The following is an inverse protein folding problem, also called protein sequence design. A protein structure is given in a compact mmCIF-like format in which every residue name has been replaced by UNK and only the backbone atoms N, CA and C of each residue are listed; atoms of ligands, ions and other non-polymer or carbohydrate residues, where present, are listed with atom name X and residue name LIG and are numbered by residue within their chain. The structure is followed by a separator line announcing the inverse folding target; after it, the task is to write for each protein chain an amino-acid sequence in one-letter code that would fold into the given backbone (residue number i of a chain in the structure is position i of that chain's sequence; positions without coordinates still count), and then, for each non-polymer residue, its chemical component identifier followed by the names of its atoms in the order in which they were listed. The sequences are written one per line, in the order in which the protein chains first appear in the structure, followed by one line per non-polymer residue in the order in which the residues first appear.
data_IF_036305306757
#
_entry.id   IF_036305306757
#
_cell.length_a   1.000
_cell.length_b   1.000
_cell.length_c   1.000
_cell.angle_alpha   90.00
_cell.angle_beta   90.00
_cell.angle_gamma   90.00
#
_symmetry.space_group_name_H-M   'P 1'
#
loop_
_entity.id
_entity.type
_entity.pdbx_description
1 polymer ?
#
# COMPACT_ATOMS: atom_id res chain seq x y z
N UNK A 1 20.99 7.67 4.08
CA UNK A 1 21.36 8.57 2.16
C UNK A 1 21.92 9.79 2.36
N UNK A 2 21.67 10.88 3.03
CA UNK A 2 22.00 11.96 3.21
C UNK A 2 24.09 11.59 3.64
N UNK A 3 24.19 11.11 4.40
CA UNK A 3 25.35 10.90 4.69
C UNK A 3 26.53 10.08 3.44
N UNK A 4 25.81 9.43 2.47
CA UNK A 4 26.28 8.85 1.51
C UNK A 4 26.57 10.27 0.73
N UNK A 5 25.57 10.59 0.16
CA UNK A 5 25.89 11.98 -0.84
C UNK A 5 26.91 13.19 0.03
N UNK A 6 27.15 13.56 0.91
CA UNK A 6 28.20 14.10 1.85
C UNK A 6 29.46 13.38 1.47
N UNK A 7 29.61 12.21 1.52
CA UNK A 7 31.16 11.17 1.73
C UNK A 7 31.24 11.41 -0.49
N UNK A 8 30.08 11.30 -1.19
CA UNK A 8 30.24 11.22 -3.16
C UNK A 8 30.67 13.02 -3.16
N UNK A 9 30.09 13.68 -2.33
CA UNK A 9 30.38 15.05 -2.78
C UNK A 9 31.71 15.10 -2.80
N UNK A 10 32.43 14.92 -0.88
CA UNK A 10 34.12 14.90 -1.03
C UNK A 10 34.97 13.85 -1.92
N UNK A 11 34.43 12.82 -2.60
CA UNK A 11 34.99 12.51 -3.13
C UNK A 11 35.20 12.98 -4.67
N UNK A 12 34.20 12.80 -5.01
CA UNK A 12 34.23 14.15 -6.53
C UNK A 12 34.52 15.43 -6.38
N UNK A 13 35.00 16.14 -5.12
CA UNK A 13 35.08 17.17 -5.20
C UNK A 13 34.55 18.24 -5.71
N UNK A 14 33.03 18.18 -5.61
CA UNK A 14 32.10 19.19 -5.77
C UNK A 14 31.78 19.37 -7.64
N UNK A 15 31.81 18.19 -7.67
CA UNK A 15 31.28 17.73 -9.05
C UNK A 15 30.23 17.08 -8.99
N UNK A 16 29.76 16.86 -8.03
CA UNK A 16 27.96 16.40 -7.73
C UNK A 16 27.43 17.83 -6.99
N UNK A 17 27.44 18.99 -7.32
CA UNK A 17 26.66 20.23 -7.15
C UNK A 17 26.96 20.30 -5.17
N UNK A 18 26.09 20.97 -4.90
CA UNK A 18 25.34 21.10 -3.37
C UNK A 18 24.95 19.71 -3.09
N UNK A 19 24.87 19.13 -1.92
CA UNK A 19 24.73 18.19 -1.08
C UNK A 19 23.34 18.53 -0.86
N UNK A 20 22.54 18.20 -1.33
CA UNK A 20 20.47 18.21 -0.31
C UNK A 20 20.61 18.06 1.01
N UNK A 21 20.29 18.92 1.51
CA UNK A 21 19.55 18.76 3.66
C UNK A 21 19.04 17.65 3.22
N UNK A 22 18.49 17.36 4.77
CA UNK A 22 17.70 15.94 4.97
C UNK A 22 15.90 16.52 4.36
N UNK A 23 15.91 17.37 4.90
CA UNK A 23 14.63 17.93 4.54
C UNK A 23 13.78 17.77 2.69
N UNK A 24 14.87 17.96 2.11
CA UNK A 24 15.01 18.26 0.74
C UNK A 24 14.90 16.66 0.36
N UNK A 25 15.70 15.85 0.94
CA UNK A 25 15.51 14.45 0.22
C UNK A 25 14.13 13.51 0.82
N UNK A 26 14.19 14.17 1.88
CA UNK A 26 12.80 13.64 2.32
C UNK A 26 11.98 14.04 1.51
N UNK A 27 11.56 15.59 0.83
CA UNK A 27 10.40 16.10 -0.06
C UNK A 27 10.65 15.17 -1.52
N UNK A 28 11.88 15.09 -1.81
CA UNK A 28 11.95 14.42 -3.05
C UNK A 28 11.44 12.76 -2.80
N UNK A 29 11.34 11.84 -1.80
CA UNK A 29 11.20 10.51 -1.30
C UNK A 29 9.63 10.73 -1.52
N UNK A 30 8.80 12.04 -0.44
CA UNK A 30 7.57 12.15 -0.97
C UNK A 30 6.60 11.81 -2.08
N UNK A 31 7.25 13.05 -2.60
CA UNK A 31 7.20 13.09 -4.02
C UNK A 31 7.20 12.32 -5.18
N UNK A 32 8.13 11.15 -5.30
CA UNK A 32 8.59 10.03 -6.13
C UNK A 32 7.24 9.33 -5.78
N UNK A 33 7.11 9.09 -4.37
CA UNK A 33 6.20 7.97 -3.73
C UNK A 33 5.22 8.53 -4.19
N UNK A 34 4.05 9.48 -4.25
CA UNK A 34 2.78 10.22 -4.77
C UNK A 34 3.39 9.97 -6.23
N UNK A 35 4.54 10.43 -7.32
CA UNK A 35 4.37 10.18 -8.63
C UNK A 35 4.33 8.32 -8.91
N UNK A 36 4.64 8.13 -7.94
CA UNK A 36 4.67 5.99 -8.25
C UNK A 36 3.36 5.24 -8.24
N UNK A 37 2.91 6.24 -6.97
CA UNK A 37 1.45 5.79 -6.60
C UNK A 37 0.37 6.33 -7.86
N UNK A 38 0.69 7.35 -8.60
CA UNK A 38 -0.51 8.01 -9.47
C UNK A 38 0.05 7.21 -10.63
N UNK A 39 0.31 7.19 -11.26
CA UNK A 39 1.45 6.41 -12.29
C UNK A 39 0.94 4.88 -12.33
N UNK A 40 1.66 4.43 -11.50
CA UNK A 40 1.56 2.98 -11.27
C UNK A 40 0.71 1.69 -11.02
N UNK A 41 -0.46 2.29 -10.84
CA UNK A 41 -2.11 1.63 -10.57
C UNK A 41 -2.36 1.06 -11.28
N UNK A 42 -1.44 0.20 -12.49
CA UNK A 42 -2.17 -0.46 -13.38
C UNK A 42 -1.45 -2.53 -13.60
N UNK A 43 -1.20 -2.74 -12.30
CA UNK A 43 -0.33 -3.98 -12.07
C UNK A 43 -1.08 -4.99 -11.99
N UNK A 44 -2.58 -4.98 -12.02
CA UNK A 44 -3.94 -5.84 -12.02
C UNK A 44 -4.63 -6.16 -13.09
N UNK A 45 -4.67 -5.22 -14.31
CA UNK A 45 -4.90 -4.96 -15.31
C UNK A 45 -5.19 -6.36 -15.95
N UNK A 46 -6.25 -7.29 -16.07
CA UNK A 46 -6.60 -8.72 -16.73
C UNK A 46 -5.89 -9.51 -16.28
N UNK A 47 -5.43 -9.70 -15.39
CA UNK A 47 -5.00 -10.85 -14.11
C UNK A 47 -6.25 -10.74 -12.91
N UNK A 48 -6.10 -12.22 -12.43
CA UNK A 48 -6.68 -12.51 -11.62
C UNK A 48 -5.70 -12.38 -9.76
N UNK A 49 -6.24 -11.03 -9.22
CA UNK A 49 -5.85 -11.27 -8.26
C UNK A 49 -6.47 -10.69 -6.85
N UNK A 50 -5.52 -10.74 -5.86
CA UNK A 50 -6.43 -10.38 -4.20
C UNK A 50 -5.90 -8.75 -3.56
N UNK A 51 -6.62 -8.59 -2.87
CA UNK A 51 -6.77 -7.36 -2.24
C UNK A 51 -5.88 -7.80 -0.47
N UNK A 52 -5.36 -6.83 -0.08
CA UNK A 52 -4.91 -7.14 1.51
C UNK A 52 -4.96 -5.65 1.81
N UNK A 53 -6.01 -5.62 2.53
CA UNK A 53 -6.39 -4.68 3.72
C UNK A 53 -6.18 -4.02 5.06
N UNK A 54 -5.27 -3.33 5.13
CA UNK A 54 -4.63 -2.72 6.56
C UNK A 54 -4.76 -1.46 6.48
N UNK A 55 -5.13 -1.21 7.62
CA UNK A 55 -5.51 -0.01 8.35
C UNK A 55 -4.11 0.27 9.46
N UNK A 56 -3.32 0.65 9.17
CA UNK A 56 -2.36 0.37 10.43
C UNK A 56 -1.14 1.69 10.80
N UNK A 57 -1.36 2.70 9.91
CA UNK A 57 -0.32 3.41 9.89
C UNK A 57 -0.72 5.11 10.13
N UNK A 58 -0.60 5.52 11.65
CA UNK A 58 -0.88 6.72 11.74
C UNK A 58 0.08 7.91 11.25
N UNK A 59 -0.20 8.97 10.42
CA UNK A 59 0.67 10.11 9.91
C UNK A 59 -0.20 10.94 10.90
N UNK A 60 0.99 11.91 12.19
CA UNK A 60 0.18 12.57 12.86
C UNK A 60 -1.25 11.89 13.60
N UNK A 61 -2.15 12.71 13.52
CA UNK A 61 -3.42 12.08 14.30
C UNK A 61 -4.62 11.56 13.34
N UNK A 62 -4.04 10.85 12.21
CA UNK A 62 -4.74 10.31 11.31
C UNK A 62 -3.94 8.76 10.98
N UNK A 63 -5.19 8.24 10.37
CA UNK A 63 -4.83 6.82 10.12
C UNK A 63 -4.82 6.62 8.22
N UNK A 64 -3.97 5.84 8.25
CA UNK A 64 -4.11 5.10 6.49
C UNK A 64 -4.88 3.84 6.51
N UNK A 65 -5.58 3.82 5.27
CA UNK A 65 -6.28 2.61 5.00
C UNK A 65 -5.32 2.65 3.48
N UNK A 66 -5.09 1.17 3.49
CA UNK A 66 -3.99 0.56 2.71
C UNK A 66 -4.45 -0.33 2.00
N UNK A 67 -4.84 -0.21 0.80
CA UNK A 67 -5.09 -1.15 -0.18
C UNK A 67 -4.17 -2.09 -0.85
N UNK A 68 -3.64 -3.17 -1.05
CA UNK A 68 -2.44 -3.87 -1.75
C UNK A 68 -3.02 -4.81 -2.74
N UNK A 69 -2.71 -4.80 -3.93
CA UNK A 69 -3.39 -5.87 -4.89
C UNK A 69 -1.77 -7.04 -5.16
N UNK A 70 -2.45 -8.28 -5.06
CA UNK A 70 -1.15 -8.96 -5.15
C UNK A 70 -1.58 -10.07 -6.34
N UNK A 71 -0.93 -11.02 -6.82
CA UNK A 71 -1.60 -12.19 -7.89
C UNK A 71 -2.30 -12.69 -7.28
N UNK A 72 -3.63 -13.40 -7.25
CA UNK A 72 -3.93 -14.30 -6.67
C UNK A 72 -3.55 -15.63 -7.23
N UNK A 73 -2.83 -15.95 -7.78
CA UNK A 73 -2.04 -17.39 -8.03
C UNK A 73 -0.68 -18.31 -7.83
N UNK A 74 -0.21 -17.55 -7.06
CA UNK A 74 1.08 -18.03 -6.72
C UNK A 74 0.63 -19.55 -5.83
N UNK A 75 0.68 -20.42 -6.55
CA UNK A 75 0.95 -21.57 -5.91
C UNK A 75 2.24 -21.90 -5.05
N UNK A 76 2.00 -22.17 -4.23
CA UNK A 76 3.55 -22.28 -2.93
C UNK A 76 4.36 -21.37 -2.76
N UNK A 77 4.54 -20.21 -3.73
CA UNK A 77 6.19 -19.61 -3.90
C UNK A 77 5.19 -18.26 -3.28
N UNK A 78 6.10 -17.36 -2.21
CA UNK A 78 5.87 -16.29 -1.51
C UNK A 78 5.92 -15.23 -2.44
N UNK A 79 4.67 -14.62 -2.02
CA UNK A 79 4.87 -13.08 -2.76
C UNK A 79 5.96 -12.36 -2.91
N UNK A 80 6.52 -11.59 -3.58
CA UNK A 80 7.69 -10.79 -3.90
C UNK A 80 7.18 -9.18 -3.64
N UNK A 81 8.10 -8.53 -3.36
CA UNK A 81 8.04 -7.12 -3.10
C UNK A 81 7.80 -6.49 -4.55
N UNK A 82 8.32 -7.14 -5.78
CA UNK A 82 7.61 -6.77 -6.80
C UNK A 82 6.43 -7.02 -7.58
N UNK A 83 5.94 -7.92 -7.30
CA UNK A 83 3.88 -8.45 -7.31
C UNK A 83 3.53 -7.71 -6.65
N UNK A 84 3.49 -7.20 -5.45
CA UNK A 84 2.81 -6.02 -5.01
C UNK A 84 2.62 -4.73 -5.51
N UNK A 85 1.58 -4.35 -5.22
CA UNK A 85 0.87 -3.00 -5.87
C UNK A 85 -0.26 -2.40 -5.02
N UNK A 86 -0.27 -1.01 -5.04
CA UNK A 86 -0.70 -0.34 -4.16
C UNK A 86 -2.11 0.29 -5.20
N UNK A 87 -3.18 -0.37 -4.82
CA UNK A 87 -3.96 -0.90 -5.43
C UNK A 87 -5.48 0.51 -5.35
N UNK A 88 -5.12 1.29 -3.47
CA UNK A 88 -5.91 2.02 -2.77
C UNK A 88 -5.17 2.52 -1.44
N UNK A 89 -5.81 3.68 -1.51
CA UNK A 89 -4.75 4.44 -0.37
C UNK A 89 -5.98 5.85 0.05
N UNK A 90 -5.86 5.67 1.05
CA UNK A 90 -6.73 6.76 1.57
C UNK A 90 -6.20 7.09 3.33
N UNK A 91 -6.42 8.43 3.77
CA UNK A 91 -6.15 8.95 4.80
C UNK A 91 -7.19 9.74 5.31
N UNK A 92 -7.33 9.59 6.79
CA UNK A 92 -8.57 9.62 7.63
C UNK A 92 -8.21 9.60 8.94
N UNK A 93 -9.47 10.02 9.54
CA UNK A 93 -8.95 9.52 11.40
C UNK A 93 -9.93 8.47 11.42
N UNK A 94 -11.15 8.39 11.11
CA UNK A 94 -11.44 7.00 11.28
C UNK A 94 -11.88 6.36 9.33
N UNK A 95 -12.36 5.63 9.85
CA UNK A 95 -12.48 4.46 8.64
C UNK A 95 -13.79 3.64 9.04
N UNK A 96 -15.24 3.81 8.72
CA UNK A 96 -16.46 2.63 8.74
C UNK A 96 -16.35 1.90 7.98
N UNK A 97 -16.92 1.26 7.92
CA UNK A 97 -17.55 -0.31 6.91
C UNK A 97 -17.97 -0.25 5.68
N UNK A 98 -18.41 1.30 5.73
CA UNK A 98 -18.88 2.28 4.28
C UNK A 98 -17.80 2.96 3.61
N UNK A 99 -16.98 3.67 4.36
CA UNK A 99 -15.92 4.06 3.56
C UNK A 99 -14.77 2.90 2.98
N UNK A 100 -14.63 1.67 3.82
CA UNK A 100 -13.81 0.92 3.45
C UNK A 100 -14.05 0.03 1.98
N UNK A 101 -15.38 -0.18 2.24
CA UNK A 101 -16.36 -0.76 1.08
C UNK A 101 -16.21 0.26 -0.66
N UNK A 102 -16.54 1.16 0.09
CA UNK A 102 -16.08 2.13 -1.47
C UNK A 102 -14.77 2.62 -1.71
N UNK A 103 -13.87 2.52 -0.63
CA UNK A 103 -12.09 2.00 -1.58
C UNK A 103 -11.69 1.02 -1.60
N UNK A 104 -12.72 -0.17 -2.00
CA UNK A 104 -12.40 -1.47 -2.24
C UNK A 104 -13.27 -1.64 -3.51
N UNK A 105 -14.77 -0.53 -4.24
CA UNK A 105 -15.10 -1.11 -4.87
C UNK A 105 -14.10 0.12 -6.14
N UNK A 106 -13.67 1.41 -5.56
CA UNK A 106 -12.62 2.24 -6.13
C UNK A 106 -11.88 1.63 -7.01
N UNK A 107 -11.03 0.98 -5.87
CA UNK A 107 -9.82 0.06 -6.36
C UNK A 107 -10.29 -1.13 -7.38
N UNK A 108 -11.31 -1.95 -7.29
CA UNK A 108 -11.72 -2.92 -8.69
C UNK A 108 -12.18 -1.94 -9.71
N UNK A 109 -12.77 -0.90 -9.96
CA UNK A 109 -13.57 -0.25 -10.83
C UNK A 109 -11.98 0.56 -11.62
N UNK A 110 -10.73 1.05 -10.81
CA UNK A 110 -9.77 1.76 -11.34
C UNK A 110 -8.89 0.12 -11.64
N UNK A 111 -8.48 -0.74 -11.66
CA UNK A 111 -8.37 -2.31 -12.18
C UNK A 111 -9.02 -3.18 -13.21
N UNK A 112 -10.28 -2.40 -13.55
CA UNK A 112 -11.26 -2.76 -14.28
C UNK A 112 -11.75 -4.30 -13.82
N UNK A 113 -11.59 -5.17 -12.87
CA UNK A 113 -11.75 -6.01 -12.45
C UNK A 113 -12.38 -6.50 -10.86
N UNK A 114 -13.18 -6.95 -10.57
CA UNK A 114 -12.96 -6.95 -9.11
C UNK A 114 -12.22 -8.36 -8.73
N UNK A 115 -11.23 -7.85 -7.26
CA UNK A 115 -10.51 -9.04 -6.56
C UNK A 115 -11.04 -10.23 -6.42
N UNK A 116 -10.64 -11.39 -6.63
CA UNK A 116 -11.14 -12.38 -6.24
C UNK A 116 -11.30 -12.93 -4.17
N UNK A 117 -10.56 -12.28 -3.75
CA UNK A 117 -10.46 -12.39 -2.30
C UNK A 117 -9.96 -11.16 -1.62
N UNK A 118 -10.35 -10.97 -0.68
CA UNK A 118 -9.66 -10.05 0.44
C UNK A 118 -8.87 -10.91 1.46
N UNK A 119 -8.11 -10.14 1.86
CA UNK A 119 -7.43 -10.46 3.26
C UNK A 119 -7.17 -9.52 3.99
N UNK A 120 -7.50 -9.36 5.31
CA UNK A 120 -7.77 -8.65 6.22
C UNK A 120 -7.31 -8.83 7.63
N UNK A 121 -6.82 -7.90 8.56
CA UNK A 121 -6.61 -8.67 10.26
C UNK A 121 -8.25 -8.80 10.55
N UNK A 122 -8.54 -9.30 11.44
CA UNK A 122 -9.76 -9.05 12.28
C UNK A 122 -10.40 -7.67 12.82
N UNK A 123 -10.04 -6.60 12.56
CA UNK A 123 -10.88 -5.27 13.01
C UNK A 123 -12.32 -5.53 12.41
N UNK A 124 -12.77 -5.14 13.14
CA UNK A 124 -14.38 -4.61 13.00
C UNK A 124 -14.95 -3.72 12.13
N UNK A 125 -14.08 -3.45 11.70
CA UNK A 125 -14.82 -2.22 11.00
C UNK A 125 -14.21 -2.63 8.75
N UNK A 126 -12.57 -3.53 9.51
CA UNK A 126 -12.46 -3.95 8.02
C UNK A 126 -13.06 -5.32 7.87
N UNK A 127 -13.45 -5.74 8.66
CA UNK A 127 -14.80 -7.20 8.40
C UNK A 127 -15.75 -6.67 7.94
N UNK A 128 -16.45 -5.69 8.33
CA UNK A 128 -17.88 -5.08 8.07
C UNK A 128 -17.72 -4.86 6.50
N UNK A 129 -16.84 -3.81 6.32
CA UNK A 129 -16.60 -3.35 5.18
C UNK A 129 -16.03 -4.15 4.05
N UNK A 130 -15.49 -5.51 4.40
CA UNK A 130 -15.23 -6.25 3.02
C UNK A 130 -16.62 -7.47 2.94
N UNK A 131 -16.89 -7.52 4.43
CA UNK A 131 -18.39 -8.06 3.89
C UNK A 131 -19.38 -7.50 3.20
N UNK A 132 -19.69 -6.36 3.17
CA UNK A 132 -20.08 -5.36 2.53
C UNK A 132 -20.02 -5.16 1.17
N UNK A 133 -18.96 -5.44 0.78
CA UNK A 133 -18.62 -5.35 -1.19
C UNK A 133 -18.84 -7.06 -1.51
N UNK A 134 -19.49 -7.48 -0.78
CA UNK A 134 -19.79 -8.93 -1.05
C UNK A 134 -18.64 -9.61 -1.78
N UNK A 135 -16.97 -9.30 -1.90
CA UNK A 135 -15.56 -10.30 -2.19
C UNK A 135 -15.49 -11.50 -1.14
N UNK A 136 -15.10 -12.17 -1.41
CA UNK A 136 -14.92 -13.63 -0.57
C UNK A 136 -13.39 -12.88 0.27
N UNK A 137 -13.87 -13.05 2.35
CA UNK A 137 -12.81 -12.34 2.89
C UNK A 137 -11.78 -13.95 3.44
N UNK A 138 -10.76 -13.33 3.47
CA UNK A 138 -9.57 -14.19 4.14
C UNK A 138 -9.07 -13.93 5.21
N UNK A 139 -8.61 -14.28 6.37
CA UNK A 139 -7.91 -13.59 7.98
C UNK A 139 -6.75 -13.25 7.30
N UNK A 140 -5.99 -12.52 7.92
CA UNK A 140 -4.59 -12.87 7.83
C UNK A 140 -4.32 -13.59 9.01
N UNK A 141 -3.70 -14.48 8.72
CA UNK A 141 -2.53 -15.74 9.73
C UNK A 141 -1.81 -14.94 10.41
N UNK A 142 -1.25 -14.32 10.24
CA UNK A 142 0.10 -13.70 10.74
C UNK A 142 -0.65 -12.77 11.86
N UNK A 143 -1.86 -11.96 11.51
CA UNK A 143 -1.88 -11.69 12.78
C UNK A 143 -2.93 -12.26 13.48
N UNK A 144 -3.70 -13.31 13.40
CA UNK A 144 -4.14 -14.66 14.09
C UNK A 144 -3.75 -15.43 15.19
N UNK A 145 -2.28 -15.59 15.00
CA UNK A 145 -1.24 -16.21 15.18
C UNK A 145 -0.09 -15.33 16.64
N UNK A 146 -0.25 -13.74 16.13
CA UNK A 146 0.06 -12.58 16.94
C UNK A 146 -0.52 -12.55 17.93
N UNK A 147 -1.91 -12.91 17.82
CA UNK A 147 -2.26 -12.76 19.24
C UNK A 147 -2.69 -14.22 20.64
N UNK A 148 -2.08 -15.21 20.18
CA UNK A 148 -1.86 -15.92 21.10
C UNK A 148 -0.89 -15.64 21.74
#
# INVERSE_FOLDING_TARGET
MVKILEIFGEVFEGKCGKVPCYNTVENWMKKLGLSVYENDRTPCRGGKYAVVVDESIFINSEKLLLLLGIPAHHKGEPVKHEDVTVVGMKVGKVFNGDDIKQEIEEAAREAGSCPEYIVNDQAHNLTNGVAKSGIAQHIDISHAMGTI
#
